data_IF_374054516013
#
_entry.id   IF_374054516013
#
_cell.length_a   1.000
_cell.length_b   1.000
_cell.length_c   1.000
_cell.angle_alpha   90.00
_cell.angle_beta   90.00
_cell.angle_gamma   90.00
#
_symmetry.space_group_name_H-M   'P 1'
#
loop_
_entity.id
_entity.type
_entity.pdbx_description
1 polymer ?
#
# COMPACT_ATOMS: atom_id res chain seq x y z
N UNK A 1 7.60 14.15 5.05
CA UNK A 1 6.14 14.82 4.61
C UNK A 1 6.38 14.46 3.15
N UNK A 2 5.44 13.68 2.62
CA UNK A 2 5.25 14.07 1.26
C UNK A 2 4.31 14.34 0.60
N UNK A 3 4.45 14.71 -0.68
CA UNK A 3 3.46 15.33 -1.79
C UNK A 3 2.08 14.61 -1.84
N UNK A 4 1.02 15.72 -1.10
CA UNK A 4 -0.27 14.88 -1.11
C UNK A 4 -1.17 15.88 -2.35
N UNK A 5 -1.04 15.00 -3.60
CA UNK A 5 -1.49 15.68 -4.93
C UNK A 5 -2.80 14.12 -5.51
N UNK A 6 -3.81 14.01 -5.77
CA UNK A 6 -4.86 13.05 -6.32
C UNK A 6 -5.82 13.93 -6.96
N UNK A 7 -6.54 13.05 -7.88
CA UNK A 7 -7.58 13.72 -8.47
C UNK A 7 -8.66 12.23 -8.74
N UNK A 8 -9.84 12.65 -8.94
CA UNK A 8 -11.14 11.34 -9.43
C UNK A 8 -11.45 12.17 -10.52
N UNK A 9 -12.15 11.11 -11.10
CA UNK A 9 -12.92 10.80 -12.22
C UNK A 9 -14.06 10.52 -12.21
N UNK A 10 -15.09 11.63 -12.30
CA UNK A 10 -16.82 11.03 -12.05
C UNK A 10 -17.58 11.40 -12.65
N UNK A 11 -18.45 10.41 -12.71
CA UNK A 11 -19.90 10.92 -13.84
C UNK A 11 -20.72 12.02 -13.37
N UNK A 12 -21.18 12.38 -14.68
CA UNK A 12 -21.88 13.48 -14.95
C UNK A 12 -22.95 14.05 -13.81
N UNK A 13 -23.54 12.93 -13.76
CA UNK A 13 -24.89 12.71 -12.35
C UNK A 13 -24.36 13.10 -11.09
N UNK A 14 -23.17 12.56 -10.83
CA UNK A 14 -22.37 12.85 -9.24
C UNK A 14 -21.58 14.24 -9.25
N UNK A 15 -22.08 14.96 -10.14
CA UNK A 15 -21.46 16.60 -10.23
C UNK A 15 -21.91 17.54 -9.35
N UNK A 16 -22.97 17.58 -9.10
CA UNK A 16 -23.65 18.64 -8.49
C UNK A 16 -23.35 18.34 -6.49
N UNK A 17 -23.85 16.79 -6.64
CA UNK A 17 -23.45 16.06 -5.05
C UNK A 17 -22.12 16.60 -4.84
N UNK A 18 -21.24 16.37 -5.39
CA UNK A 18 -19.79 16.57 -4.94
C UNK A 18 -19.23 17.88 -5.18
N UNK A 19 -19.80 18.53 -5.69
CA UNK A 19 -19.73 20.42 -5.56
C UNK A 19 -20.10 20.78 -4.37
N UNK A 20 -21.21 20.64 -3.44
CA UNK A 20 -21.55 20.47 -2.46
C UNK A 20 -20.96 20.15 -1.56
N UNK A 21 -20.24 18.77 -1.49
CA UNK A 21 -19.25 18.23 -0.95
C UNK A 21 -17.73 19.29 -0.79
N UNK A 22 -18.03 20.79 -0.79
CA UNK A 22 -16.80 21.43 -1.17
C UNK A 22 -15.60 20.99 -0.12
N UNK A 23 -14.44 19.94 -0.36
CA UNK A 23 -13.32 19.52 0.21
C UNK A 23 -12.78 20.68 0.36
N UNK A 24 -12.93 21.75 1.12
CA UNK A 24 -11.87 23.16 2.02
C UNK A 24 -10.38 22.32 1.91
N UNK A 25 -9.70 21.21 0.75
CA UNK A 25 -8.32 21.24 1.03
C UNK A 25 -8.10 21.23 -0.56
N UNK A 26 -8.36 22.20 -1.62
CA UNK A 26 -7.38 22.11 -3.03
C UNK A 26 -6.00 22.18 -2.25
N UNK A 27 -5.33 20.99 -3.48
CA UNK A 27 -3.77 20.55 -3.21
C UNK A 27 -3.39 21.95 -3.45
N UNK A 28 -2.56 21.59 -2.35
CA UNK A 28 -1.09 23.19 -2.79
C UNK A 28 -1.02 23.56 -3.91
N UNK A 29 -1.14 24.44 -4.36
CA UNK A 29 -0.57 24.95 -5.74
C UNK A 29 0.48 24.95 -6.35
N UNK A 30 1.66 25.52 -5.72
CA UNK A 30 2.56 25.05 -6.03
C UNK A 30 2.90 23.83 -6.18
N UNK A 31 2.43 22.75 -5.42
CA UNK A 31 3.11 21.18 -5.61
C UNK A 31 2.36 20.62 -6.73
N UNK A 32 1.11 21.24 -7.42
CA UNK A 32 0.31 20.79 -8.46
C UNK A 32 1.26 21.44 -9.70
N UNK A 33 1.21 22.83 -9.57
CA UNK A 33 2.31 23.38 -10.65
C UNK A 33 4.10 22.20 -10.93
N UNK A 34 4.46 22.27 -9.75
CA UNK A 34 5.88 21.54 -9.61
C UNK A 34 5.84 20.18 -10.21
N UNK A 35 4.71 18.92 -9.48
CA UNK A 35 4.17 17.75 -10.57
C UNK A 35 4.15 18.08 -11.39
N UNK A 36 3.42 19.31 -12.11
CA UNK A 36 2.79 19.23 -13.48
C UNK A 36 4.11 19.27 -14.12
N UNK A 37 5.12 20.27 -14.10
CA UNK A 37 6.07 20.66 -14.96
C UNK A 37 7.06 19.51 -14.32
N UNK A 38 7.65 18.87 -13.52
CA UNK A 38 8.25 17.31 -13.83
C UNK A 38 7.97 17.08 -14.45
N UNK A 39 6.94 15.92 -14.45
CA UNK A 39 5.50 15.27 -15.37
C UNK A 39 6.04 15.60 -16.56
N UNK A 40 6.09 16.80 -16.79
CA UNK A 40 6.01 16.93 -18.47
C UNK A 40 7.06 16.48 -19.68
N UNK A 41 8.50 16.03 -18.99
CA UNK A 41 9.38 15.71 -19.75
C UNK A 41 9.56 14.31 -19.15
N UNK A 42 9.21 13.97 -18.00
CA UNK A 42 10.37 12.77 -17.17
C UNK A 42 9.11 11.79 -16.54
N UNK A 43 8.01 12.20 -17.44
CA UNK A 43 6.89 11.25 -17.05
C UNK A 43 7.40 9.54 -16.92
N UNK A 44 7.69 9.40 -18.43
CA UNK A 44 7.91 7.85 -18.22
C UNK A 44 8.71 7.15 -17.83
N UNK A 45 10.28 8.00 -17.77
CA UNK A 45 11.26 7.48 -17.12
C UNK A 45 11.54 7.26 -15.37
N UNK A 46 10.36 8.36 -14.78
CA UNK A 46 10.48 8.26 -13.53
C UNK A 46 8.99 7.15 -13.22
N UNK A 47 8.12 6.94 -13.77
CA UNK A 47 7.26 5.86 -13.98
C UNK A 47 8.00 4.40 -13.91
N UNK A 48 9.04 3.61 -15.15
CA UNK A 48 9.65 3.65 -14.92
C UNK A 48 10.76 2.54 -13.58
N UNK A 49 11.35 4.02 -13.51
CA UNK A 49 12.34 4.03 -12.33
C UNK A 49 12.04 3.66 -11.08
N UNK A 50 10.48 4.06 -11.03
CA UNK A 50 9.63 3.30 -9.93
C UNK A 50 9.55 2.35 -9.72
N UNK A 51 8.77 2.06 -10.65
CA UNK A 51 8.27 0.47 -11.10
C UNK A 51 9.68 -0.98 -11.05
N UNK A 52 10.97 -0.30 -11.56
CA UNK A 52 12.18 -1.57 -11.40
C UNK A 52 12.55 -1.47 -10.60
N UNK A 53 12.58 0.15 -8.90
CA UNK A 53 12.99 0.07 -7.87
C UNK A 53 11.97 -1.15 -7.14
N UNK A 54 10.86 -1.13 -7.23
CA UNK A 54 9.17 -1.50 -6.50
C UNK A 54 9.63 -3.42 -6.63
N UNK A 55 10.06 -3.68 -8.45
CA UNK A 55 10.23 -4.94 -8.53
C UNK A 55 11.33 -5.45 -7.84
N UNK A 56 12.49 -4.93 -7.67
CA UNK A 56 13.80 -5.59 -7.20
C UNK A 56 13.38 -5.93 -5.59
N UNK A 57 12.74 -4.65 -5.09
CA UNK A 57 12.52 -4.81 -3.66
C UNK A 57 11.31 -5.97 -3.20
N UNK A 58 10.93 -6.23 -4.37
CA UNK A 58 9.40 -7.44 -4.67
C UNK A 58 9.79 -8.45 -4.52
N UNK A 59 10.71 -9.02 -5.34
CA UNK A 59 11.48 -10.23 -5.42
C UNK A 59 12.77 -10.79 -4.46
N UNK A 60 13.24 -9.55 -3.76
CA UNK A 60 14.56 -9.40 -3.00
C UNK A 60 13.42 -10.05 -1.25
N UNK A 61 12.23 -9.14 -1.49
CA UNK A 61 11.02 -9.88 -0.25
C UNK A 61 11.06 -11.41 -0.22
N UNK A 62 10.22 -11.42 -1.53
CA UNK A 62 9.69 -12.94 -1.39
C UNK A 62 11.03 -13.76 -1.94
N UNK A 63 11.53 -13.86 -2.31
CA UNK A 63 12.91 -15.05 -2.21
C UNK A 63 13.53 -14.89 -0.47
N UNK A 64 13.34 -13.84 0.66
CA UNK A 64 13.65 -13.94 1.28
C UNK A 64 12.80 -14.85 2.40
N UNK A 65 11.15 -14.54 1.92
CA UNK A 65 10.45 -14.94 2.31
C UNK A 65 10.57 -16.70 2.36
N UNK A 66 10.91 -16.92 0.70
CA UNK A 66 11.78 -18.62 0.72
C UNK A 66 12.34 -18.91 1.25
N UNK A 67 13.56 -17.85 1.50
CA UNK A 67 14.31 -18.97 2.28
C UNK A 67 14.29 -19.00 3.93
N UNK A 68 13.76 -18.13 4.67
CA UNK A 68 13.63 -17.96 5.88
C UNK A 68 11.86 -18.33 7.08
N UNK A 69 11.21 -17.95 5.97
CA UNK A 69 9.65 -18.11 6.20
C UNK A 69 9.61 -19.81 6.20
N UNK A 70 8.84 -20.89 7.49
CA UNK A 70 8.25 -22.00 7.57
C UNK A 70 7.51 -22.39 6.30
N UNK A 71 7.54 -23.66 5.84
CA UNK A 71 6.71 -24.37 4.76
C UNK A 71 4.77 -24.20 5.31
N UNK A 72 4.87 -23.75 6.41
CA UNK A 72 3.56 -23.40 7.13
C UNK A 72 3.13 -21.96 6.78
N UNK A 73 3.72 -21.40 6.28
CA UNK A 73 3.29 -19.95 5.66
C UNK A 73 3.40 -20.06 4.40
N UNK A 74 1.75 -19.09 3.78
CA UNK A 74 2.21 -18.99 2.50
C UNK A 74 2.39 -17.17 2.34
N UNK A 75 2.34 -16.77 1.06
CA UNK A 75 2.34 -15.23 0.60
C UNK A 75 1.72 -15.28 -0.76
N UNK A 76 1.43 -14.16 -1.04
CA UNK A 76 0.83 -13.26 -2.51
C UNK A 76 2.33 -13.29 -3.20
N UNK A 77 2.47 -13.42 -4.63
CA UNK A 77 2.98 -12.82 -5.44
C UNK A 77 2.23 -11.52 -6.45
N UNK A 78 2.72 -10.39 -5.97
CA UNK A 78 1.77 -9.75 -6.37
C UNK A 78 2.64 -8.97 -7.91
N UNK A 79 1.82 -8.68 -9.04
CA UNK A 79 2.16 -8.22 -10.53
C UNK A 79 1.71 -6.59 -10.17
N UNK A 80 1.44 -6.12 -9.29
CA UNK A 80 1.23 -4.51 -8.63
C UNK A 80 1.48 -4.48 -7.17
N UNK A 81 1.32 -2.86 -7.18
CA UNK A 81 1.27 -2.34 -5.90
C UNK A 81 2.43 -2.53 -5.08
N UNK A 82 2.70 -1.85 -3.72
CA UNK A 82 3.44 -1.72 -2.55
C UNK A 82 3.73 -2.81 -1.56
N UNK A 83 2.58 -3.75 -1.62
CA UNK A 83 2.18 -4.53 -0.27
C UNK A 83 2.37 -6.11 -0.87
N UNK A 84 3.01 -7.18 0.25
CA UNK A 84 2.79 -8.42 -0.64
C UNK A 84 1.91 -8.91 1.11
N UNK A 85 1.02 -9.54 0.98
CA UNK A 85 0.23 -10.60 1.78
C UNK A 85 0.40 -11.68 2.31
N UNK A 86 0.71 -12.13 4.06
CA UNK A 86 1.71 -13.13 4.09
C UNK A 86 0.75 -13.77 5.28
N UNK A 87 0.12 -14.91 5.24
CA UNK A 87 -0.77 -15.80 5.69
C UNK A 87 -0.13 -16.60 6.77
N UNK A 88 0.12 -16.41 7.90
CA UNK A 88 0.57 -17.53 9.01
C UNK A 88 -0.26 -18.52 9.20
N UNK A 89 0.49 -19.68 10.00
CA UNK A 89 0.27 -20.88 10.09
C UNK A 89 -1.00 -20.36 11.25
N UNK A 90 -2.45 -21.78 11.25
CA UNK A 90 -3.64 -21.63 11.69
C UNK A 90 -3.15 -21.60 13.15
N UNK A 91 -3.73 -21.09 13.63
CA UNK A 91 -3.87 -20.71 14.97
C UNK A 91 -3.02 -19.38 15.28
N UNK A 92 -1.87 -18.99 14.55
CA UNK A 92 -1.40 -17.76 14.88
C UNK A 92 -2.04 -16.66 15.00
N UNK A 93 -2.28 -15.82 16.36
CA UNK A 93 -2.46 -14.60 16.14
C UNK A 93 -1.18 -13.74 15.66
N UNK A 94 -1.78 -12.68 14.85
CA UNK A 94 -0.94 -11.81 13.60
C UNK A 94 -0.57 -10.59 14.91
N UNK A 95 -1.43 -10.03 16.11
CA UNK A 95 -1.34 -9.15 16.81
C UNK A 95 -0.13 -9.47 17.58
N UNK A 96 0.12 -10.36 18.13
CA UNK A 96 0.68 -10.77 19.55
C UNK A 96 1.78 -11.58 18.47
N UNK A 97 1.72 -11.79 16.99
CA UNK A 97 3.20 -11.73 16.25
C UNK A 97 3.96 -10.45 16.61
N UNK A 98 3.34 -9.15 16.00
CA UNK A 98 3.57 -8.10 15.97
C UNK A 98 4.53 -7.57 16.89
N UNK A 99 3.98 -8.05 18.42
CA UNK A 99 4.73 -7.89 19.53
C UNK A 99 6.09 -7.78 19.50
N UNK A 100 6.20 -9.12 19.43
CA UNK A 100 7.64 -9.89 18.81
C UNK A 100 8.30 -9.56 18.17
N UNK A 101 7.67 -8.93 16.50
CA UNK A 101 8.47 -8.36 15.47
C UNK A 101 9.00 -6.99 15.77
N UNK A 102 8.41 -6.02 16.73
CA UNK A 102 8.64 -4.94 17.19
C UNK A 102 9.82 -4.85 17.59
N UNK A 103 9.64 -5.75 18.85
CA UNK A 103 11.42 -6.35 19.97
C UNK A 103 12.56 -6.08 18.62
N UNK A 104 12.18 -7.15 17.75
CA UNK A 104 13.26 -7.31 16.51
C UNK A 104 13.06 -6.23 15.74
N UNK A 105 12.70 -5.02 15.69
CA UNK A 105 12.85 -3.95 14.81
C UNK A 105 11.76 -4.07 13.80
N UNK A 106 11.26 -5.55 13.40
CA UNK A 106 10.38 -5.37 12.46
C UNK A 106 8.78 -5.04 12.50
N UNK A 107 8.13 -3.83 11.69
CA UNK A 107 7.02 -3.59 11.53
C UNK A 107 6.23 -4.27 10.52
N UNK A 108 4.71 -4.82 10.50
CA UNK A 108 4.14 -4.66 9.34
C UNK A 108 2.66 -4.52 9.93
N UNK A 109 1.55 -4.67 9.56
CA UNK A 109 0.28 -4.60 9.74
C UNK A 109 -0.46 -5.97 9.89
N UNK A 110 -1.05 -6.01 10.73
CA UNK A 110 -1.85 -7.34 11.24
C UNK A 110 -3.48 -7.46 9.75
N UNK A 111 -3.44 -8.93 9.57
CA UNK A 111 -4.30 -8.52 8.46
C UNK A 111 -6.08 -8.16 8.67
N UNK A 112 -6.23 -8.68 10.21
CA UNK A 112 -7.57 -7.91 11.09
C UNK A 112 -7.36 -6.60 10.73
N UNK A 113 -6.89 -5.73 10.63
CA UNK A 113 -6.64 -4.42 10.20
C UNK A 113 -7.49 -3.65 9.18
N UNK A 114 -7.58 -4.81 7.96
CA UNK A 114 -8.46 -4.66 6.87
C UNK A 114 -9.66 -5.42 6.80
N UNK A 115 -10.02 -5.81 7.82
CA UNK A 115 -11.46 -6.48 7.62
C UNK A 115 -12.58 -5.61 7.63
N UNK A 116 -13.27 -5.52 6.74
CA UNK A 116 -14.71 -4.84 6.44
C UNK A 116 -16.11 -5.36 8.02
N UNK A 117 -15.76 -6.33 8.04
CA UNK A 117 -16.44 -6.71 9.10
C UNK A 117 -15.57 -7.03 10.62
N UNK A 118 -16.05 -6.52 11.47
CA UNK A 118 -15.42 -6.47 12.91
C UNK A 118 -15.44 -8.06 13.54
N UNK A 119 -16.85 -8.67 13.14
CA UNK A 119 -17.64 -9.80 13.90
C UNK A 119 -16.30 -11.01 13.11
N UNK A 120 -15.77 -11.41 13.49
CA UNK A 120 -15.40 -12.87 13.34
C UNK A 120 -13.74 -12.84 13.91
N UNK A 121 -13.89 -14.32 14.80
CA UNK A 121 -12.65 -14.87 15.25
C UNK A 121 -11.01 -14.82 14.49
N UNK A 122 -10.31 -14.84 15.29
CA UNK A 122 -8.90 -14.97 15.00
C UNK A 122 -8.84 -15.53 13.81
N UNK A 123 -8.65 -15.69 12.79
CA UNK A 123 -8.02 -16.49 11.79
C UNK A 123 -6.93 -15.68 10.85
N UNK A 124 -5.38 -16.22 10.94
CA UNK A 124 -4.50 -15.65 10.28
C UNK A 124 -4.89 -14.79 9.18
#
# INVERSE_FOLDING_TARGET
MGLRLGFGVFPENARESLQKVGFGVSPSHLTSMAVHEYLKDNREDYISGVAESLRGKRDTLLRSLGEYFPPSCSWTEPEGGMMVWVELPEGCDTWKALDKAVERGVKYNPGPVFRADRKGTQKA
#
